data_IF_318085685175
#
_entry.id   IF_318085685175
#
_cell.length_a   1.000
_cell.length_b   1.000
_cell.length_c   1.000
_cell.angle_alpha   90.00
_cell.angle_beta   90.00
_cell.angle_gamma   90.00
#
_symmetry.space_group_name_H-M   'P 1'
#
loop_
_entity.id
_entity.type
_entity.pdbx_description
1 polymer ?
2 non-polymer ?
3 non-polymer ?
4 water ?
#
# COMPACT_ATOMS: atom_id res chain seq x y z
N UNK A 1 0.86 -9.90 -7.83
CA UNK A 1 0.77 -8.66 -8.60
C UNK A 1 1.79 -7.64 -8.14
N UNK A 2 1.68 -6.44 -8.72
CA UNK A 2 2.59 -5.40 -8.26
C UNK A 2 1.89 -4.41 -7.36
N UNK A 3 0.56 -4.41 -7.36
CA UNK A 3 -0.25 -3.61 -6.45
C UNK A 3 -1.20 -4.52 -5.69
N UNK A 4 -1.66 -4.13 -4.52
CA UNK A 4 -2.71 -4.91 -3.86
C UNK A 4 -3.99 -4.78 -4.66
N UNK A 5 -4.91 -5.70 -4.39
CA UNK A 5 -6.30 -5.49 -4.84
C UNK A 5 -6.90 -4.38 -3.98
N UNK A 6 -8.07 -3.92 -4.39
CA UNK A 6 -8.79 -2.89 -3.67
C UNK A 6 -8.68 -1.57 -4.36
N UNK A 7 -8.95 -0.53 -3.61
CA UNK A 7 -9.06 0.80 -4.19
C UNK A 7 -7.76 1.22 -4.84
N UNK A 8 -6.64 0.86 -4.26
CA UNK A 8 -5.32 1.31 -4.70
C UNK A 8 -4.62 0.28 -5.55
N UNK A 9 -5.34 -0.22 -6.61
CA UNK A 9 -4.88 -1.40 -7.32
C UNK A 9 -4.21 -1.07 -8.65
N UNK A 10 -4.14 0.21 -9.04
CA UNK A 10 -3.69 0.51 -10.39
C UNK A 10 -2.26 0.97 -10.45
N UNK A 11 -1.36 0.24 -11.12
CA UNK A 11 0.02 0.69 -11.20
C UNK A 11 0.14 1.88 -12.10
N UNK A 12 0.70 2.98 -11.59
CA UNK A 12 1.00 4.17 -12.38
C UNK A 12 2.44 4.57 -12.09
N UNK A 13 3.01 5.28 -13.08
CA UNK A 13 4.31 5.91 -12.91
C UNK A 13 4.08 7.38 -12.59
N UNK A 14 4.51 7.86 -11.43
CA UNK A 14 4.25 9.23 -11.03
C UNK A 14 5.57 9.96 -10.80
N UNK A 15 5.61 11.21 -11.25
CA UNK A 15 6.83 11.98 -11.13
C UNK A 15 7.26 12.14 -9.69
N UNK A 16 6.33 12.36 -8.76
CA UNK A 16 6.66 12.50 -7.36
C UNK A 16 5.46 12.15 -6.50
N UNK A 17 5.60 12.33 -5.20
CA UNK A 17 4.66 11.81 -4.19
C UNK A 17 4.63 12.78 -3.01
N UNK A 18 3.51 12.72 -2.29
CA UNK A 18 3.28 13.50 -1.10
C UNK A 18 2.74 12.59 0.00
N UNK A 19 3.53 12.50 1.09
CA UNK A 19 3.12 11.76 2.33
C UNK A 19 2.66 10.33 2.10
N UNK A 20 3.18 9.71 1.03
CA UNK A 20 2.85 8.31 0.70
C UNK A 20 1.37 8.05 0.57
N UNK A 21 0.60 9.08 0.26
CA UNK A 21 -0.82 9.00 -0.02
C UNK A 21 -1.24 9.67 -1.32
N UNK A 22 -0.43 10.55 -1.89
CA UNK A 22 -0.72 11.19 -3.13
C UNK A 22 0.41 10.98 -4.10
N UNK A 23 0.09 10.75 -5.36
CA UNK A 23 1.03 10.75 -6.47
C UNK A 23 0.75 11.99 -7.30
N UNK A 24 1.82 12.57 -7.83
CA UNK A 24 1.77 13.79 -8.64
C UNK A 24 2.37 13.49 -10.02
N UNK A 25 1.64 13.92 -11.05
CA UNK A 25 2.01 13.78 -12.45
C UNK A 25 2.22 12.29 -12.79
N UNK A 26 1.08 11.59 -12.76
CA UNK A 26 0.99 10.16 -12.92
C UNK A 26 0.55 9.77 -14.33
N UNK A 27 1.16 8.75 -14.87
CA UNK A 27 0.92 8.25 -16.22
C UNK A 27 0.83 6.74 -16.16
N UNK A 28 0.05 6.16 -17.05
CA UNK A 28 -0.06 4.73 -17.10
C UNK A 28 1.20 4.15 -17.70
N UNK A 29 1.57 2.94 -17.25
CA UNK A 29 2.68 2.27 -17.89
C UNK A 29 2.40 2.02 -19.36
N UNK A 30 3.48 1.91 -20.13
CA UNK A 30 3.41 1.64 -21.56
C UNK A 30 3.87 0.22 -21.89
N UNK A 31 3.98 -0.64 -20.89
CA UNK A 31 4.21 -2.07 -20.98
C UNK A 31 3.30 -2.73 -19.93
N UNK A 32 3.05 -4.03 -20.04
CA UNK A 32 2.49 -4.78 -18.92
C UNK A 32 3.58 -4.89 -17.86
N UNK A 33 3.19 -4.70 -16.62
CA UNK A 33 4.18 -4.69 -15.54
C UNK A 33 3.90 -5.93 -14.72
N UNK A 34 4.65 -6.98 -14.94
CA UNK A 34 4.32 -8.29 -14.37
C UNK A 34 4.93 -8.47 -13.01
N UNK A 35 5.93 -7.73 -12.62
CA UNK A 35 6.62 -7.97 -11.37
C UNK A 35 7.00 -6.60 -10.82
N UNK A 36 7.29 -6.50 -9.53
CA UNK A 36 7.66 -5.24 -8.92
C UNK A 36 8.94 -4.65 -9.46
N UNK A 37 9.95 -5.48 -9.67
CA UNK A 37 11.19 -5.03 -10.25
C UNK A 37 10.99 -4.38 -11.61
N UNK A 38 10.21 -4.96 -12.47
CA UNK A 38 9.91 -4.48 -13.81
C UNK A 38 9.09 -3.19 -13.72
N UNK A 39 8.13 -3.11 -12.79
CA UNK A 39 7.38 -1.90 -12.59
C UNK A 39 8.31 -0.75 -12.21
N UNK A 40 9.18 -0.98 -11.23
CA UNK A 40 10.13 0.02 -10.79
C UNK A 40 11.04 0.45 -11.92
N UNK A 41 11.57 -0.52 -12.69
CA UNK A 41 12.47 -0.22 -13.76
C UNK A 41 11.82 0.57 -14.87
N UNK A 42 10.58 0.17 -15.20
CA UNK A 42 9.86 0.88 -16.25
C UNK A 42 9.66 2.34 -15.87
N UNK A 43 9.11 2.56 -14.67
CA UNK A 43 8.91 3.96 -14.27
C UNK A 43 10.23 4.73 -14.15
N UNK A 44 11.25 4.06 -13.62
CA UNK A 44 12.51 4.76 -13.42
C UNK A 44 13.11 5.26 -14.74
N UNK A 45 12.93 4.49 -15.80
CA UNK A 45 13.43 4.88 -17.09
C UNK A 45 12.81 6.18 -17.57
N UNK A 46 11.70 6.61 -16.99
CA UNK A 46 11.04 7.87 -17.30
C UNK A 46 11.24 8.91 -16.21
N UNK A 47 12.04 8.59 -15.22
CA UNK A 47 12.26 9.51 -14.08
C UNK A 47 11.25 9.43 -12.99
N UNK A 48 10.33 8.46 -13.06
CA UNK A 48 9.17 8.38 -12.20
C UNK A 48 9.29 7.24 -11.21
N UNK A 49 8.33 7.29 -10.25
CA UNK A 49 8.16 6.32 -9.17
C UNK A 49 6.99 5.39 -9.45
N UNK A 50 7.11 4.14 -9.03
CA UNK A 50 6.01 3.17 -9.27
C UNK A 50 5.07 3.22 -8.10
N UNK A 51 3.86 3.73 -8.30
CA UNK A 51 2.87 3.90 -7.24
C UNK A 51 1.63 3.07 -7.59
N UNK A 52 0.85 2.75 -6.58
CA UNK A 52 -0.39 2.05 -6.71
C UNK A 52 -1.54 2.96 -6.39
N UNK A 53 -2.31 3.30 -7.42
CA UNK A 53 -3.21 4.45 -7.33
C UNK A 53 -4.66 4.03 -7.54
N UNK A 54 -5.53 5.03 -7.28
CA UNK A 54 -6.96 4.74 -7.28
C UNK A 54 -7.60 4.83 -8.65
N UNK A 55 -6.90 5.18 -9.71
CA UNK A 55 -7.43 5.33 -11.06
C UNK A 55 -6.50 4.70 -12.02
N UNK A 56 -6.96 4.08 -13.09
CA UNK A 56 -6.10 3.43 -14.07
C UNK A 56 -5.75 4.33 -15.22
N UNK A 57 -5.81 5.63 -15.08
CA UNK A 57 -5.46 6.49 -16.19
C UNK A 57 -4.63 7.64 -15.60
N UNK A 58 -3.99 8.35 -16.47
CA UNK A 58 -3.09 9.40 -16.17
C UNK A 58 -3.84 10.55 -15.53
N UNK A 59 -3.27 11.16 -14.50
CA UNK A 59 -3.77 12.47 -14.08
C UNK A 59 -2.73 13.18 -13.21
N UNK A 60 -3.01 14.42 -12.93
CA UNK A 60 -1.98 15.27 -12.34
C UNK A 60 -1.85 15.01 -10.84
N UNK A 61 -2.91 14.65 -10.10
CA UNK A 61 -2.76 14.39 -8.69
C UNK A 61 -3.82 13.35 -8.28
N UNK A 62 -3.35 12.23 -7.72
CA UNK A 62 -4.15 11.08 -7.42
C UNK A 62 -3.87 10.57 -6.04
N UNK A 63 -4.82 9.87 -5.41
CA UNK A 63 -4.54 9.02 -4.27
C UNK A 63 -3.74 7.82 -4.74
N UNK A 64 -2.55 7.65 -4.13
CA UNK A 64 -1.59 6.64 -4.50
C UNK A 64 -0.81 6.21 -3.26
N UNK A 65 -0.49 4.93 -3.21
CA UNK A 65 0.34 4.36 -2.14
C UNK A 65 1.63 3.80 -2.71
N UNK A 66 2.60 3.63 -1.84
CA UNK A 66 3.92 3.11 -2.20
C UNK A 66 3.81 1.62 -2.48
N UNK A 67 4.50 1.21 -3.55
CA UNK A 67 4.55 -0.18 -3.91
C UNK A 67 5.55 -0.89 -2.98
N UNK B 1 10.21 -7.43 4.00
CA UNK B 1 9.24 -6.69 4.82
C UNK B 1 7.81 -7.01 4.40
N UNK B 2 6.90 -6.55 5.25
CA UNK B 2 5.50 -6.80 4.97
C UNK B 2 4.75 -5.54 4.64
N UNK B 3 5.26 -4.38 4.93
CA UNK B 3 4.71 -3.09 4.60
C UNK B 3 5.77 -2.33 3.83
N UNK B 4 5.39 -1.40 2.96
CA UNK B 4 6.39 -0.50 2.33
C UNK B 4 7.00 0.37 3.41
N UNK B 5 8.14 0.98 3.08
CA UNK B 5 8.60 2.08 3.87
C UNK B 5 7.69 3.29 3.63
N UNK B 6 7.90 4.31 4.45
CA UNK B 6 7.12 5.52 4.33
C UNK B 6 6.07 5.62 5.41
N UNK B 7 5.10 6.49 5.15
CA UNK B 7 4.12 6.81 6.19
C UNK B 7 3.33 5.55 6.60
N UNK B 8 3.00 4.70 5.64
CA UNK B 8 2.14 3.54 5.89
C UNK B 8 3.01 2.28 6.09
N UNK B 9 3.96 2.37 7.02
CA UNK B 9 4.95 1.33 7.20
C UNK B 9 4.67 0.43 8.41
N UNK B 10 3.62 0.67 9.16
CA UNK B 10 3.41 -0.02 10.46
C UNK B 10 2.46 -1.17 10.33
N UNK B 11 2.89 -2.41 10.45
CA UNK B 11 1.92 -3.52 10.36
C UNK B 11 1.07 -3.51 11.61
N UNK B 12 -0.25 -3.56 11.39
CA UNK B 12 -1.21 -3.72 12.47
C UNK B 12 -2.21 -4.80 12.06
N UNK B 13 -2.81 -5.44 13.06
CA UNK B 13 -3.94 -6.35 12.84
C UNK B 13 -5.24 -5.59 13.13
N UNK B 14 -6.10 -5.46 12.14
CA UNK B 14 -7.30 -4.65 12.28
C UNK B 14 -8.53 -5.49 12.05
N UNK B 15 -9.53 -5.33 12.89
CA UNK B 15 -10.77 -6.09 12.80
C UNK B 15 -11.46 -5.93 11.45
N UNK B 16 -11.46 -4.72 10.87
CA UNK B 16 -12.06 -4.49 9.58
C UNK B 16 -11.42 -3.26 8.94
N UNK B 17 -11.97 -2.87 7.80
CA UNK B 17 -11.37 -1.84 6.94
C UNK B 17 -12.49 -1.12 6.18
N UNK B 18 -12.17 0.07 5.74
CA UNK B 18 -13.08 0.93 4.98
C UNK B 18 -12.35 1.51 3.81
N UNK B 19 -12.78 1.23 2.60
CA UNK B 19 -12.31 1.83 1.35
C UNK B 19 -10.80 1.70 1.12
N UNK B 20 -10.20 0.68 1.74
CA UNK B 20 -8.74 0.47 1.65
C UNK B 20 -7.92 1.69 2.06
N UNK B 21 -8.53 2.53 2.93
CA UNK B 21 -7.89 3.73 3.48
C UNK B 21 -7.98 3.80 5.01
N UNK B 22 -8.93 3.10 5.65
CA UNK B 22 -9.11 3.09 7.08
C UNK B 22 -8.96 1.68 7.58
N UNK B 23 -8.22 1.51 8.67
CA UNK B 23 -8.28 0.25 9.46
C UNK B 23 -9.04 0.56 10.74
N UNK B 24 -9.88 -0.41 11.09
CA UNK B 24 -10.80 -0.27 12.24
C UNK B 24 -10.43 -1.32 13.29
N UNK B 25 -10.37 -0.87 14.54
CA UNK B 25 -10.03 -1.71 15.68
C UNK B 25 -8.71 -2.43 15.43
N UNK B 26 -7.66 -1.61 15.34
CA UNK B 26 -6.31 -2.06 15.05
C UNK B 26 -5.46 -2.22 16.31
N UNK B 27 -4.66 -3.25 16.30
CA UNK B 27 -3.77 -3.58 17.39
C UNK B 27 -2.42 -3.94 16.83
N UNK B 28 -1.36 -3.74 17.64
CA UNK B 28 -0.05 -4.15 17.20
C UNK B 28 0.02 -5.68 17.20
N UNK B 29 0.78 -6.24 16.30
CA UNK B 29 1.01 -7.69 16.34
C UNK B 29 1.66 -8.06 17.68
N UNK B 30 1.32 -9.24 18.15
CA UNK B 30 1.93 -9.70 19.40
C UNK B 30 3.04 -10.70 19.15
N UNK B 31 3.33 -11.06 17.92
CA UNK B 31 4.51 -11.74 17.51
C UNK B 31 5.16 -10.93 16.41
N UNK B 32 6.41 -11.25 16.11
CA UNK B 32 7.10 -10.60 15.02
C UNK B 32 6.48 -11.05 13.70
N UNK B 33 6.16 -10.13 12.86
CA UNK B 33 5.51 -10.45 11.59
C UNK B 33 6.47 -10.21 10.45
N UNK B 34 7.41 -11.15 10.30
CA UNK B 34 8.58 -10.94 9.48
C UNK B 34 8.34 -11.30 8.02
N UNK B 35 7.31 -12.01 7.66
CA UNK B 35 6.91 -12.33 6.29
C UNK B 35 5.41 -12.12 6.13
N UNK B 36 5.01 -11.93 4.88
CA UNK B 36 3.61 -11.68 4.61
C UNK B 36 2.72 -12.82 5.11
N UNK B 37 3.22 -14.06 4.94
CA UNK B 37 2.41 -15.20 5.36
C UNK B 37 2.21 -15.24 6.87
N UNK B 38 3.22 -14.97 7.63
CA UNK B 38 3.22 -14.90 9.07
C UNK B 38 2.31 -13.75 9.48
N UNK B 39 2.43 -12.60 8.85
CA UNK B 39 1.55 -11.46 9.18
C UNK B 39 0.09 -11.81 9.00
N UNK B 40 -0.23 -12.36 7.82
CA UNK B 40 -1.61 -12.75 7.52
C UNK B 40 -2.10 -13.76 8.51
N UNK B 41 -1.29 -14.80 8.78
CA UNK B 41 -1.76 -15.87 9.69
C UNK B 41 -1.97 -15.35 11.11
N UNK B 42 -1.04 -14.49 11.55
CA UNK B 42 -1.14 -13.96 12.90
C UNK B 42 -2.41 -13.15 13.07
N UNK B 43 -2.62 -12.23 12.14
CA UNK B 43 -3.83 -11.44 12.26
C UNK B 43 -5.08 -12.30 12.11
N UNK B 44 -5.06 -13.25 11.21
CA UNK B 44 -6.24 -14.10 11.01
C UNK B 44 -6.59 -14.90 12.24
N UNK B 45 -5.60 -15.25 13.05
CA UNK B 45 -5.80 -15.97 14.28
C UNK B 45 -6.54 -15.13 15.34
N UNK B 46 -6.70 -13.86 15.10
CA UNK B 46 -7.53 -13.02 15.93
C UNK B 46 -8.73 -12.46 15.17
N UNK B 47 -9.03 -13.03 14.01
CA UNK B 47 -10.18 -12.60 13.22
C UNK B 47 -9.93 -11.32 12.42
N UNK B 48 -8.67 -10.89 12.36
CA UNK B 48 -8.30 -9.58 11.82
C UNK B 48 -7.56 -9.69 10.51
N UNK B 49 -7.45 -8.54 9.87
CA UNK B 49 -6.75 -8.31 8.60
C UNK B 49 -5.38 -7.67 8.84
N UNK B 50 -4.43 -7.98 7.99
CA UNK B 50 -3.07 -7.44 8.15
C UNK B 50 -2.96 -6.17 7.31
N UNK B 51 -2.93 -5.04 7.97
CA UNK B 51 -2.92 -3.73 7.28
C UNK B 51 -1.62 -3.01 7.57
N UNK B 52 -1.27 -2.06 6.72
CA UNK B 52 -0.09 -1.24 6.86
C UNK B 52 -0.54 0.19 7.18
N UNK B 53 -0.28 0.66 8.38
CA UNK B 53 -0.94 1.84 8.90
C UNK B 53 0.05 2.95 9.24
N UNK B 54 -0.50 4.13 9.50
CA UNK B 54 0.34 5.32 9.68
C UNK B 54 0.93 5.48 11.09
N UNK B 55 0.57 4.58 11.99
CA UNK B 55 1.15 4.71 13.34
C UNK B 55 1.34 3.31 13.94
N UNK B 56 2.34 3.07 14.75
CA UNK B 56 2.60 1.77 15.30
C UNK B 56 1.95 1.58 16.66
N UNK B 57 0.67 1.88 16.75
CA UNK B 57 -0.09 1.85 17.99
C UNK B 57 -1.48 1.29 17.75
N UNK B 58 -2.04 0.68 18.80
CA UNK B 58 -3.44 0.31 18.79
C UNK B 58 -4.29 1.60 18.65
N UNK B 59 -5.32 1.49 17.80
CA UNK B 59 -6.20 2.63 17.58
C UNK B 59 -7.47 2.10 16.91
N UNK B 60 -8.60 2.70 17.31
CA UNK B 60 -9.88 2.23 16.78
C UNK B 60 -10.16 2.56 15.32
N UNK B 61 -9.58 3.62 14.79
CA UNK B 61 -9.87 4.02 13.41
C UNK B 61 -8.75 4.96 12.92
N UNK B 62 -7.91 4.41 12.06
CA UNK B 62 -6.80 5.23 11.55
C UNK B 62 -6.50 4.90 10.10
N UNK B 63 -5.67 5.68 9.47
CA UNK B 63 -5.31 5.51 8.07
C UNK B 63 -4.44 4.27 7.93
N UNK B 64 -4.92 3.35 7.05
CA UNK B 64 -4.24 2.10 6.78
C UNK B 64 -4.47 1.71 5.35
N UNK B 65 -3.48 1.05 4.75
CA UNK B 65 -3.54 0.53 3.41
C UNK B 65 -3.44 -0.99 3.42
N UNK B 66 -3.93 -1.59 2.33
CA UNK B 66 -3.92 -3.01 2.11
C UNK B 66 -2.50 -3.41 1.90
N UNK B 67 -2.15 -4.56 2.51
CA UNK B 67 -0.85 -5.12 2.32
C UNK B 67 -0.79 -5.99 1.07
X LIG C 1 -9.67 -7.50 2.36
X LIG C 1 -10.69 -8.56 2.89
X LIG C 1 -9.41 -7.67 0.95
X LIG C 1 -10.33 -6.31 2.58
X LIG C 1 -8.48 -7.55 3.15
X LIG D 1 -0.73 10.64 14.01
X LIG D 1 0.06 9.57 12.70
X LIG D 1 0.37 11.65 14.56
X LIG D 1 1.37 10.94 15.28
X LIG D 1 -0.29 12.68 15.57
X LIG D 1 0.72 13.67 15.92
X LIG D 1 -1.48 13.46 14.79
X LIG D 1 -2.12 14.25 15.80
X LIG D 1 -2.53 12.40 14.23
X LIG D 1 -1.75 11.56 13.22
X LIG D 1 -3.71 13.08 13.44
X LIG D 1 -4.67 12.05 13.16
X LIG D 1 0.57 10.62 11.17
X LIG D 1 -0.65 10.73 10.26
X LIG D 1 -0.38 11.71 9.11
X LIG D 1 -1.48 11.72 8.05
X LIG D 1 -1.31 12.76 6.99
X LIG D 1 -2.67 13.31 6.59
X LIG D 1 -2.57 14.06 5.28
#
# INVERSE_FOLDING_TARGET
AVCPTGLFSNPLCCATNVLDLIGVDCKTPTIAVDTGAIFQAHCASKGSKPLCCVAPVADQALLCQKAIGTF
AVCPTGLFSNPLCCATNVLDLIGVDCKTPTIAVDTGAIFQAHCASKGSKPLCCVAPVADQALLCQKAIGTF
SO4 S O1 O2 O3 O4
HTG C1 S1 C2 O2 C3 O3 C4 O4 C5 O5 C6 O6 C1' C2' C3' C4' C5' C6' C7'
#
